data_IF_665354670792
#
_entry.id   IF_665354670792
#
_cell.length_a   1.000
_cell.length_b   1.000
_cell.length_c   1.000
_cell.angle_alpha   90.00
_cell.angle_beta   90.00
_cell.angle_gamma   90.00
#
_symmetry.space_group_name_H-M   'P 1'
#
loop_
_entity.id
_entity.type
_entity.pdbx_description
1 polymer ?
#
# COMPACT_ATOMS: atom_id res chain seq x y z
N UNK A 1 -1.70 -10.62 -4.42
CA UNK A 1 -2.34 -11.32 -3.60
C UNK A 1 -2.48 -10.32 -2.49
N UNK A 2 -1.18 -9.46 -1.95
CA UNK A 2 -1.99 -8.14 -1.46
C UNK A 2 -1.44 -7.19 -1.97
N UNK A 3 -1.73 -6.41 -1.60
CA UNK A 3 -1.44 -4.86 -1.89
C UNK A 3 -2.02 -3.42 -1.05
N UNK A 4 -1.65 -4.23 0.31
CA UNK A 4 -2.10 -2.84 1.46
C UNK A 4 -0.63 -2.74 2.42
N UNK A 5 -1.01 -2.30 3.14
CA UNK A 5 0.06 -1.28 3.64
C UNK A 5 0.97 -1.97 4.28
N UNK A 6 1.80 -1.67 4.73
CA UNK A 6 2.71 -2.33 5.59
C UNK A 6 2.86 -2.50 6.91
N UNK A 7 2.13 -1.69 7.85
CA UNK A 7 1.70 -2.08 9.33
C UNK A 7 0.87 -0.73 9.34
N UNK A 8 0.20 -0.06 10.21
CA UNK A 8 -0.36 0.55 10.82
C UNK A 8 0.27 2.24 10.96
N UNK A 9 1.79 1.80 11.62
CA UNK A 9 2.41 3.33 11.88
C UNK A 9 2.10 4.46 10.90
N UNK A 10 2.33 5.62 11.14
CA UNK A 10 2.39 7.18 10.70
C UNK A 10 2.70 7.60 11.56
N UNK A 11 2.76 9.03 10.46
CA UNK A 11 3.85 10.06 11.23
C UNK A 11 2.86 10.79 12.29
N UNK A 12 3.44 10.65 13.89
CA UNK A 12 2.33 11.22 15.10
C UNK A 12 1.18 10.45 15.31
N UNK A 13 1.72 9.19 14.75
CA UNK A 13 0.60 8.19 15.77
C UNK A 13 1.04 7.51 16.72
N UNK A 14 2.36 7.77 16.91
CA UNK A 14 2.97 6.68 17.94
C UNK A 14 3.01 5.50 18.31
N UNK A 15 2.71 4.76 16.80
CA UNK A 15 2.92 3.10 17.15
C UNK A 15 4.41 3.00 16.24
N UNK A 16 4.60 1.74 16.73
CA UNK A 16 5.72 1.10 16.16
C UNK A 16 5.90 0.60 14.80
N UNK A 17 7.01 1.00 14.20
CA UNK A 17 6.57 0.10 12.91
C UNK A 17 7.37 -1.25 13.16
N UNK A 18 6.27 -2.08 12.48
CA UNK A 18 6.96 -3.65 12.94
C UNK A 18 6.53 -4.26 11.55
N UNK A 19 5.42 -3.84 10.23
CA UNK A 19 5.59 -4.83 9.36
C UNK A 19 4.42 -5.80 9.42
N UNK A 20 3.95 -5.88 10.33
CA UNK A 20 3.12 -6.65 10.68
C UNK A 20 2.30 -7.27 9.57
N UNK A 21 1.46 -6.44 8.83
CA UNK A 21 0.37 -6.79 7.77
C UNK A 21 0.96 -7.48 6.34
N UNK A 22 2.03 -7.14 6.01
CA UNK A 22 3.05 -7.31 4.89
C UNK A 22 3.52 -8.56 5.72
N UNK A 23 4.43 -8.87 6.94
CA UNK A 23 4.64 -10.34 7.03
C UNK A 23 3.11 -11.55 7.51
N UNK A 24 2.70 -10.99 7.73
CA UNK A 24 1.36 -12.00 7.95
C UNK A 24 0.59 -12.71 6.18
N UNK A 25 1.16 -11.26 5.61
CA UNK A 25 0.80 -11.51 4.03
C UNK A 25 1.72 -12.80 3.48
N UNK A 26 2.95 -12.29 3.85
CA UNK A 26 4.22 -13.09 3.14
C UNK A 26 3.73 -14.80 3.86
N UNK A 27 3.84 -14.53 5.14
CA UNK A 27 4.12 -15.74 5.55
C UNK A 27 2.74 -16.89 5.70
N UNK A 28 1.44 -16.62 5.02
CA UNK A 28 0.41 -17.13 4.54
C UNK A 28 0.45 -17.37 2.42
N UNK A 29 1.78 -16.80 2.67
CA UNK A 29 1.99 -17.40 0.95
C UNK A 29 2.93 -18.47 1.32
N UNK A 30 4.21 -18.09 2.11
CA UNK A 30 4.90 -19.30 2.05
C UNK A 30 4.06 -21.03 2.71
N UNK A 31 3.51 -20.65 3.38
CA UNK A 31 2.12 -21.42 3.71
C UNK A 31 1.51 -22.44 2.73
N UNK A 32 1.61 -21.40 1.52
CA UNK A 32 1.05 -21.99 0.06
C UNK A 32 -1.04 -21.70 0.60
N UNK A 33 -1.25 -20.81 1.05
CA UNK A 33 -1.87 -19.94 1.64
C UNK A 33 -2.72 -18.66 0.57
N UNK A 34 -3.59 -18.45 1.07
CA UNK A 34 -3.81 -16.70 0.06
C UNK A 34 -4.34 -15.29 1.25
N UNK A 35 -3.45 -14.48 0.89
CA UNK A 35 -3.54 -13.63 1.86
C UNK A 35 -5.06 -12.98 2.12
N UNK A 36 -4.89 -11.90 3.78
CA UNK A 36 -6.90 -11.90 3.76
C UNK A 36 -7.00 -10.98 2.49
N UNK A 37 -8.31 -11.15 2.39
CA UNK A 37 -9.53 -10.35 1.56
C UNK A 37 -9.35 -8.84 2.11
N UNK A 38 -9.27 -8.54 3.26
CA UNK A 38 -9.41 -6.94 3.89
C UNK A 38 -7.70 -6.73 3.95
N UNK A 39 -7.48 -5.80 2.96
CA UNK A 39 -6.38 -4.91 3.01
C UNK A 39 -6.77 -3.71 3.35
N UNK A 40 -6.10 -2.89 4.14
CA UNK A 40 -6.11 -1.59 4.23
C UNK A 40 -4.93 -1.09 3.01
N UNK A 41 -4.91 0.13 2.30
CA UNK A 41 -4.81 0.52 1.37
C UNK A 41 -3.07 1.35 2.05
N UNK A 42 -1.87 1.32 1.05
CA UNK A 42 -0.91 1.83 1.60
C UNK A 42 -1.41 3.81 1.59
N UNK A 43 -0.02 4.10 2.31
CA UNK A 43 0.17 5.80 2.84
C UNK A 43 1.10 6.00 2.53
N UNK A 44 1.60 7.27 1.55
CA UNK A 44 2.69 7.61 1.19
C UNK A 44 2.94 8.29 0.24
N UNK A 45 3.88 9.41 -0.07
CA UNK A 45 4.26 10.02 -1.06
C UNK A 45 3.45 9.34 -2.84
N UNK A 46 3.06 10.46 -3.46
CA UNK A 46 2.82 9.77 -4.98
C UNK A 46 4.03 9.50 -5.22
N UNK A 47 4.09 8.39 -5.99
CA UNK A 47 5.12 7.91 -7.00
C UNK A 47 5.13 8.99 -7.65
N UNK A 48 6.94 9.26 -8.30
CA UNK A 48 7.61 10.07 -8.45
C UNK A 48 7.82 10.04 -10.33
N UNK A 49 6.65 10.10 -10.95
CA UNK A 49 6.83 9.66 -12.29
C UNK A 49 7.36 10.69 -13.27
N UNK A 50 8.57 9.61 -13.97
CA UNK A 50 8.68 11.24 -15.02
C UNK A 50 7.90 11.69 -16.17
N UNK A 51 7.75 12.88 -16.79
CA UNK A 51 7.09 13.53 -17.30
C UNK A 51 6.51 12.52 -18.43
N UNK A 52 4.75 12.58 -18.80
CA UNK A 52 4.24 11.97 -19.53
C UNK A 52 3.83 10.11 -19.17
N UNK A 53 4.38 10.05 -18.02
CA UNK A 53 4.27 8.22 -17.24
C UNK A 53 3.83 8.19 -16.56
N UNK A 54 2.80 9.37 -16.39
CA UNK A 54 2.03 9.27 -15.01
C UNK A 54 0.57 8.90 -15.34
N UNK A 55 -0.07 7.46 -14.60
CA UNK A 55 -0.91 7.05 -14.73
C UNK A 55 -2.30 7.75 -14.71
N UNK A 56 -3.27 7.76 -15.73
CA UNK A 56 -4.42 8.49 -15.59
C UNK A 56 -4.97 9.29 -14.60
N UNK A 57 -5.01 8.38 -13.45
CA UNK A 57 -5.29 8.36 -12.15
C UNK A 57 -4.64 9.42 -11.17
N UNK A 58 -3.82 9.55 -11.67
CA UNK A 58 -2.89 10.42 -10.52
C UNK A 58 -2.71 11.67 -11.35
N UNK A 59 -2.82 12.00 -12.42
CA UNK A 59 -2.92 13.36 -12.88
C UNK A 59 -3.96 14.28 -12.48
N UNK A 60 -3.57 15.49 -12.84
CA UNK A 60 -4.83 16.42 -11.97
C UNK A 60 -5.95 16.23 -12.95
N UNK A 61 -5.59 16.17 -14.00
CA UNK A 61 -6.70 16.22 -15.57
C UNK A 61 -7.96 15.18 -15.07
N UNK A 62 -7.36 14.28 -14.14
CA UNK A 62 -8.39 12.70 -13.94
C UNK A 62 -9.54 13.42 -12.78
N UNK A 63 -9.15 14.60 -11.73
CA UNK A 63 -10.13 15.24 -10.85
C UNK A 63 -11.61 15.25 -11.48
N UNK A 64 -11.49 15.88 -12.57
CA UNK A 64 -12.45 16.70 -13.37
C UNK A 64 -13.69 16.23 -13.62
N UNK A 65 -13.64 14.57 -13.75
CA UNK A 65 -14.90 13.85 -14.13
C UNK A 65 -15.17 13.01 -13.06
#
# INVERSE_FOLDING_TARGET
>A
AYHGQFDDARPGNGKPVTGADLRAAVDTVLEGGRPTASQVPSIGCNIKWSAGNEPVWSSSAARAA
#
